data_IF_763336646930
#
_entry.id   IF_763336646930
#
_cell.length_a   1.000
_cell.length_b   1.000
_cell.length_c   1.000
_cell.angle_alpha   90.00
_cell.angle_beta   90.00
_cell.angle_gamma   90.00
#
_symmetry.space_group_name_H-M   'P 1'
#
loop_
_entity.id
_entity.type
_entity.pdbx_description
1 polymer ?
#
# COMPACT_ATOMS: atom_id res chain seq x y z
N UNK A 1 -9.27 11.79 -4.95
CA UNK A 1 -10.08 11.25 -6.43
C UNK A 1 -11.17 10.70 -6.23
N UNK A 2 -12.72 11.64 -6.10
CA UNK A 2 -13.47 10.92 -6.05
C UNK A 2 -14.27 9.66 -6.23
N UNK A 3 -14.73 8.64 -5.50
CA UNK A 3 -15.01 7.37 -5.62
C UNK A 3 -13.70 6.06 -4.84
N UNK A 4 -12.62 6.67 -4.79
CA UNK A 4 -11.48 5.90 -3.98
C UNK A 4 -11.84 5.18 -2.83
N UNK A 5 -12.03 3.99 -2.86
CA UNK A 5 -12.88 3.46 -1.41
C UNK A 5 -11.02 3.31 -0.58
N UNK A 6 -10.81 3.67 0.81
CA UNK A 6 -10.32 3.72 1.49
C UNK A 6 -10.29 3.01 2.52
N UNK A 7 -9.05 2.00 3.27
CA UNK A 7 -9.67 0.91 4.40
C UNK A 7 -10.32 2.18 5.54
N UNK A 8 -9.94 2.86 6.02
CA UNK A 8 -10.73 4.11 6.58
C UNK A 8 -12.26 4.15 5.94
N UNK A 9 -12.65 3.76 5.14
CA UNK A 9 -14.13 4.31 4.40
C UNK A 9 -15.20 2.86 5.00
N UNK A 10 -14.31 1.65 5.32
CA UNK A 10 -15.23 0.58 6.35
C UNK A 10 -15.52 0.73 7.30
N UNK A 11 -16.91 0.37 7.86
CA UNK A 11 -17.56 0.66 8.68
C UNK A 11 -17.66 -0.77 9.83
N UNK A 12 -17.50 -1.49 9.16
CA UNK A 12 -17.61 -3.16 9.28
C UNK A 12 -16.75 -3.28 10.90
N UNK A 13 -17.06 -3.85 11.56
CA UNK A 13 -16.65 -4.52 12.57
C UNK A 13 -15.16 -5.39 12.07
N UNK A 14 -13.67 -5.31 13.16
CA UNK A 14 -12.62 -6.45 12.75
C UNK A 14 -13.07 -7.81 12.50
N UNK A 15 -12.87 -8.12 11.47
CA UNK A 15 -13.19 -9.31 10.83
C UNK A 15 -12.48 -10.42 10.56
N UNK A 16 -12.01 -11.51 10.91
CA UNK A 16 -10.95 -12.76 9.93
C UNK A 16 -11.31 -13.17 8.95
N UNK A 17 -10.62 -12.81 7.91
CA UNK A 17 -11.05 -13.64 6.89
C UNK A 17 -9.57 -14.87 6.63
N UNK A 18 -9.67 -16.08 6.66
CA UNK A 18 -8.89 -17.02 6.33
C UNK A 18 -8.47 -17.11 5.34
N UNK A 19 -9.59 -17.11 3.80
CA UNK A 19 -8.91 -17.05 2.68
C UNK A 19 -8.55 -15.67 2.22
N UNK A 20 -8.27 -15.29 2.77
CA UNK A 20 -7.20 -13.59 2.42
C UNK A 20 -5.84 -14.11 2.55
N UNK A 21 -5.48 -14.06 0.84
CA UNK A 21 -3.78 -14.11 0.62
C UNK A 21 -3.32 -12.48 1.12
N UNK A 22 -2.12 -12.44 1.40
CA UNK A 22 -1.84 -11.01 2.03
C UNK A 22 -0.17 -11.36 1.89
N UNK A 23 0.95 -10.43 1.91
CA UNK A 23 1.91 -10.30 1.91
C UNK A 23 2.35 -9.02 2.71
N UNK A 24 2.71 -9.23 4.24
CA UNK A 24 2.34 -7.86 5.04
C UNK A 24 4.29 -7.32 5.02
N UNK A 25 5.07 -8.31 5.09
CA UNK A 25 6.49 -7.99 4.68
C UNK A 25 6.98 -7.98 3.15
N UNK A 26 6.38 -7.62 2.15
CA UNK A 26 6.58 -7.44 0.66
C UNK A 26 7.50 -6.55 0.78
N UNK A 27 8.13 -6.11 0.17
CA UNK A 27 9.54 -5.32 -0.39
C UNK A 27 8.27 -3.91 -1.42
N UNK A 28 9.18 -2.82 -0.76
CA UNK A 28 8.77 -1.72 -1.62
C UNK A 28 8.57 -2.17 -3.11
N UNK A 29 7.79 -1.64 -4.06
CA UNK A 29 7.90 -1.38 -5.14
C UNK A 29 7.37 -0.29 -5.72
N UNK A 30 8.41 0.33 -6.70
CA UNK A 30 8.50 1.59 -6.75
C UNK A 30 8.09 1.95 -8.18
N UNK A 31 7.19 2.86 -8.81
CA UNK A 31 6.57 3.53 -10.22
C UNK A 31 7.52 4.16 -10.72
N UNK A 32 7.37 4.38 -11.73
CA UNK A 32 8.13 5.47 -12.74
C UNK A 32 7.27 6.62 -12.69
N UNK A 33 8.16 7.62 -13.40
CA UNK A 33 6.90 8.59 -14.22
C UNK A 33 5.74 8.79 -15.30
N UNK A 34 6.17 7.73 -15.99
CA UNK A 34 5.27 6.94 -16.97
C UNK A 34 3.91 5.94 -16.32
N UNK A 35 3.88 5.54 -15.12
CA UNK A 35 3.18 4.18 -14.57
C UNK A 35 4.01 3.29 -14.64
N UNK A 36 5.15 2.91 -15.06
CA UNK A 36 5.84 1.65 -15.09
C UNK A 36 6.38 1.47 -13.63
N UNK A 37 5.80 -0.43 -13.68
CA UNK A 37 6.61 -0.48 -12.36
C UNK A 37 8.27 -0.67 -12.30
N UNK A 38 8.73 -0.81 -11.06
CA UNK A 38 10.04 -0.99 -10.66
C UNK A 38 9.82 -2.52 -9.90
N UNK A 39 10.73 -3.13 -9.97
CA UNK A 39 10.98 -4.53 -9.15
C UNK A 39 12.13 -4.32 -8.00
N UNK A 40 11.42 -4.15 -6.64
CA UNK A 40 12.58 -4.32 -5.89
C UNK A 40 14.60 -4.85 -5.86
N UNK A 41 14.18 -5.44 -7.60
CA UNK A 41 15.69 -6.39 -7.62
C UNK A 41 16.01 -5.67 -9.44
N UNK A 42 15.21 -4.90 -9.39
CA UNK A 42 15.45 -3.93 -10.82
C UNK A 42 15.78 -2.29 -10.78
N UNK A 43 17.01 -2.01 -11.29
CA UNK A 43 16.67 -0.22 -11.07
C UNK A 43 16.08 0.12 -12.49
N UNK A 44 15.31 -0.98 -13.38
CA UNK A 44 15.11 -0.56 -14.64
C UNK A 44 13.52 -0.59 -14.54
N UNK A 45 12.39 0.52 -15.14
CA UNK A 45 11.02 0.15 -15.09
C UNK A 45 10.77 -0.51 -15.91
N UNK A 46 9.78 -1.57 -16.17
CA UNK A 46 8.84 -2.45 -17.01
C UNK A 46 7.29 -2.34 -17.22
N UNK A 47 6.87 -1.56 -18.03
CA UNK A 47 5.45 -1.29 -18.53
C UNK A 47 4.85 -2.61 -18.92
N UNK A 48 5.73 -3.76 -18.94
CA UNK A 48 4.49 -4.96 -18.90
C UNK A 48 4.17 -5.38 -17.29
N UNK A 49 4.84 -5.03 -16.83
CA UNK A 49 4.48 -5.26 -14.84
C UNK A 49 2.94 -4.45 -14.46
N UNK A 50 2.44 -5.40 -13.86
CA UNK A 50 0.95 -4.58 -13.32
C UNK A 50 0.91 -5.24 -12.13
N UNK A 51 -0.03 -4.57 -10.83
CA UNK A 51 0.14 -5.00 -9.80
C UNK A 51 0.35 -6.27 -9.41
N UNK A 52 -0.70 -7.24 -9.67
CA UNK A 52 -0.87 -8.49 -9.76
C UNK A 52 0.92 -9.28 -9.56
N UNK A 53 1.29 -8.98 -10.76
CA UNK A 53 3.18 -9.45 -10.81
C UNK A 53 3.89 -9.16 -9.00
N UNK A 54 3.66 -8.00 -8.65
CA UNK A 54 4.52 -7.89 -7.59
C UNK A 54 3.51 -8.35 -6.39
N UNK A 55 2.42 -8.58 -6.57
CA UNK A 55 1.80 -9.63 -5.61
C UNK A 55 2.84 -10.65 -5.62
N UNK A 56 2.40 -11.29 -6.83
CA UNK A 56 3.01 -13.21 -7.23
C UNK A 56 4.41 -13.10 -7.09
N UNK A 57 5.60 -11.96 -7.29
CA UNK A 57 6.60 -11.97 -7.06
C UNK A 57 6.51 -11.86 -5.47
N UNK A 58 6.19 -11.30 -4.63
CA UNK A 58 6.24 -11.27 -2.82
C UNK A 58 5.73 -12.45 -2.62
N UNK A 59 4.46 -13.38 -3.05
CA UNK A 59 4.40 -14.13 -2.71
C UNK A 59 5.24 -15.83 -2.93
N UNK A 60 6.40 -15.27 -4.21
CA UNK A 60 7.35 -16.24 -4.53
C UNK A 60 8.49 -16.27 -3.46
N UNK A 61 8.85 -15.09 -3.06
CA UNK A 61 9.61 -14.99 -2.60
C UNK A 61 9.23 -14.72 -0.99
N UNK A 62 8.38 -15.57 -0.40
CA UNK A 62 8.36 -16.42 0.74
C UNK A 62 7.36 -15.26 1.87
N UNK A 63 7.05 -14.25 1.20
CA UNK A 63 6.07 -13.37 2.11
C UNK A 63 4.67 -13.22 2.08
N UNK A 64 4.21 -14.82 1.35
CA UNK A 64 2.75 -15.20 1.00
C UNK A 64 2.22 -15.30 2.44
N UNK A 65 1.55 -14.85 3.20
CA UNK A 65 0.45 -15.75 3.97
C UNK A 65 -1.17 -15.61 4.06
N UNK A 66 -1.62 -16.53 4.46
CA UNK A 66 -2.86 -16.92 4.44
C UNK A 66 -3.60 -16.73 5.71
N UNK A 67 -4.89 -15.91 5.90
CA UNK A 67 -5.66 -15.23 6.75
C UNK A 67 -5.06 -13.46 7.23
N UNK A 68 -6.09 -12.95 7.28
CA UNK A 68 -5.76 -11.83 7.48
C UNK A 68 -7.04 -10.92 8.50
N UNK A 69 -6.89 -10.58 8.96
CA UNK A 69 -7.86 -9.40 9.80
C UNK A 69 -8.09 -7.77 9.03
N UNK A 70 -9.69 -7.67 8.87
CA UNK A 70 -9.57 -6.23 8.24
C UNK A 70 -11.05 -5.45 8.85
N UNK A 71 -10.56 -4.46 9.01
CA UNK A 71 -11.90 -2.97 9.08
C UNK A 71 -11.55 -1.52 9.36
N UNK A 72 -12.31 -0.86 9.36
CA UNK A 72 -11.33 0.49 9.26
C UNK A 72 -12.25 1.25 10.48
N UNK A 73 -11.44 2.62 10.71
CA UNK A 73 -12.10 3.65 11.78
C UNK A 73 -12.33 4.73 11.31
N UNK A 74 -12.99 5.12 10.84
CA UNK A 74 -13.34 6.82 10.66
C UNK A 74 -12.82 7.66 11.45
N UNK A 75 -12.27 7.45 12.72
CA UNK A 75 -11.73 8.60 13.61
C UNK A 75 -10.10 8.79 12.95
N UNK A 76 -9.46 7.48 12.50
CA UNK A 76 -8.26 7.35 12.27
C UNK A 76 -8.14 8.41 10.74
N UNK A 77 -9.05 8.72 10.27
CA UNK A 77 -9.19 9.48 8.93
C UNK A 77 -7.83 10.73 8.97
N UNK A 78 -8.96 11.81 10.11
CA UNK A 78 -8.25 12.93 10.36
C UNK A 78 -6.85 12.79 10.88
N UNK A 79 -6.23 11.41 11.61
CA UNK A 79 -4.99 11.39 12.13
C UNK A 79 -4.07 11.16 11.23
N UNK A 80 -4.42 10.01 10.38
CA UNK A 80 -3.57 9.65 9.06
C UNK A 80 -3.72 11.14 8.05
N UNK A 81 -4.13 11.90 8.01
CA UNK A 81 -4.52 13.20 6.99
C UNK A 81 -3.05 14.21 7.80
N UNK A 82 -3.33 14.48 8.65
CA UNK A 82 -2.62 15.48 9.55
C UNK A 82 -0.94 14.98 9.88
N UNK A 83 -0.82 13.83 9.90
CA UNK A 83 0.34 12.99 10.27
C UNK A 83 0.89 12.90 8.56
N UNK A 84 0.79 12.66 7.48
CA UNK A 84 1.19 12.49 6.11
C UNK A 84 0.99 14.29 5.93
N UNK A 85 0.12 15.28 6.24
CA UNK A 85 0.52 16.42 5.91
C UNK A 85 1.62 17.24 6.32
N UNK A 86 1.84 16.79 8.21
CA UNK A 86 3.08 17.79 8.72
C UNK A 86 4.16 16.95 8.23
N UNK A 87 4.28 15.32 7.77
CA UNK A 87 5.43 14.98 7.26
C UNK A 87 6.07 15.70 5.72
N UNK A 88 5.10 15.85 4.85
CA UNK A 88 5.46 16.28 3.61
C UNK A 88 5.26 17.77 3.75
N UNK A 89 4.99 18.92 4.44
CA UNK A 89 5.53 19.74 4.62
C UNK A 89 6.58 19.76 5.19
N UNK A 90 6.83 18.98 6.48
CA UNK A 90 8.27 19.14 6.93
C UNK A 90 9.45 19.11 5.33
N UNK A 91 9.04 17.87 5.19
CA UNK A 91 9.98 17.54 3.51
C UNK A 91 10.35 18.20 2.80
N UNK A 92 9.47 18.81 2.19
CA UNK A 92 9.68 19.96 0.99
C UNK A 92 9.67 21.40 1.62
N UNK A 93 9.28 21.59 2.90
CA UNK A 93 9.64 23.19 3.36
C UNK A 93 10.49 22.95 4.60
N UNK A 94 11.79 22.49 4.55
CA UNK A 94 12.38 22.44 6.08
C UNK A 94 12.97 23.25 6.71
N UNK A 95 13.17 24.83 6.10
CA UNK A 95 13.25 26.06 6.85
C UNK A 95 11.50 27.35 7.13
N UNK A 96 10.87 26.23 7.11
CA UNK A 96 9.78 27.06 7.85
C UNK A 96 9.82 27.45 9.32
#
# INVERSE_FOLDING_TARGET
MPGANHSFDRTSPLEYIPEASVTPGAPTFYIADDGAFILPTSDEPDPELVDRDGFLYAIEAGFGVRGAHISGNPDLVPVFYDDMMTFWTDVMFPDG
#
